data_IF_649663000520
#
_entry.id   IF_649663000520
#
_cell.length_a   1.000
_cell.length_b   1.000
_cell.length_c   1.000
_cell.angle_alpha   90.00
_cell.angle_beta   90.00
_cell.angle_gamma   90.00
#
_symmetry.space_group_name_H-M   'P 1'
#
loop_
_entity.id
_entity.type
_entity.pdbx_description
1 polymer ?
#
# COMPACT_ATOMS: atom_id res chain seq x y z
N UNK A 1 32.65 37.89 29.50
CA UNK A 1 31.58 37.27 29.57
C UNK A 1 31.22 36.62 28.35
N UNK A 2 30.29 35.07 28.67
CA UNK A 2 30.31 35.26 26.93
C UNK A 2 28.82 34.92 26.99
N UNK A 3 28.51 35.57 25.76
CA UNK A 3 26.81 35.61 25.20
C UNK A 3 26.73 34.89 24.12
N UNK A 4 26.32 33.36 24.17
CA UNK A 4 26.51 32.39 22.98
C UNK A 4 24.78 32.76 22.88
N UNK A 5 24.47 32.59 21.68
CA UNK A 5 22.93 32.89 21.09
C UNK A 5 22.45 31.77 21.06
N UNK A 6 22.25 30.93 22.09
CA UNK A 6 21.20 29.68 22.33
C UNK A 6 19.69 30.07 20.96
N UNK A 7 20.35 29.48 19.42
CA UNK A 7 18.82 29.92 18.93
C UNK A 7 19.48 29.13 17.81
N UNK A 8 19.97 28.26 17.70
CA UNK A 8 20.06 26.94 17.08
C UNK A 8 19.03 25.29 17.13
N UNK A 9 18.26 25.88 18.15
CA UNK A 9 17.24 24.70 18.78
C UNK A 9 16.30 24.18 18.03
N UNK A 10 15.77 24.60 16.80
CA UNK A 10 14.35 24.64 15.76
C UNK A 10 15.05 23.46 14.93
N UNK A 11 14.40 22.26 15.12
CA UNK A 11 13.81 22.32 13.73
C UNK A 11 14.60 20.82 13.04
N UNK A 12 15.83 19.70 13.56
CA UNK A 12 16.04 18.92 12.81
C UNK A 12 15.24 17.74 13.10
N UNK A 13 14.14 17.99 12.10
CA UNK A 13 12.90 17.01 11.90
C UNK A 13 13.48 16.43 10.65
N UNK A 14 14.10 15.12 10.65
CA UNK A 14 13.86 14.92 9.28
C UNK A 14 12.28 14.46 8.69
N UNK A 15 12.24 15.95 7.65
CA UNK A 15 10.89 15.91 6.99
C UNK A 15 10.86 15.32 5.84
N UNK A 16 10.94 13.92 5.75
CA UNK A 16 10.94 12.47 5.14
C UNK A 16 9.66 12.20 5.46
N UNK A 17 8.55 12.48 5.98
CA UNK A 17 6.95 11.76 6.06
C UNK A 17 6.59 11.44 4.73
N UNK A 18 7.20 10.17 4.24
CA UNK A 18 6.29 9.31 3.53
C UNK A 18 5.14 8.62 4.18
N UNK A 19 4.23 9.06 3.54
CA UNK A 19 2.90 8.29 4.29
C UNK A 19 2.04 7.11 3.64
N UNK A 20 3.15 6.06 3.06
CA UNK A 20 2.71 5.09 2.45
C UNK A 20 1.97 4.41 3.92
N UNK A 21 1.14 3.17 3.75
CA UNK A 21 0.95 2.16 4.77
C UNK A 21 0.68 1.20 3.76
N UNK A 22 0.68 -0.07 4.38
CA UNK A 22 0.24 -1.36 4.14
C UNK A 22 -1.12 -1.91 5.38
N UNK A 23 -2.44 -2.28 4.70
CA UNK A 23 -3.00 -2.81 5.48
C UNK A 23 -3.52 -4.21 4.90
N UNK A 24 -3.59 -5.08 6.59
CA UNK A 24 -3.45 -7.23 6.05
C UNK A 24 -4.05 -7.13 6.42
N UNK A 25 -5.43 -7.29 5.60
CA UNK A 25 -6.89 -8.23 6.33
C UNK A 25 -6.22 -9.71 6.21
N UNK A 26 -6.67 -10.73 7.25
CA UNK A 26 -6.47 -12.11 7.41
C UNK A 26 -8.03 -12.27 8.54
N UNK A 27 -8.26 -13.66 7.66
CA UNK A 27 -9.35 -14.21 8.26
C UNK A 27 -8.88 -15.84 8.58
N UNK A 28 -9.23 -16.15 9.99
CA UNK A 28 -8.99 -17.72 9.94
C UNK A 28 -10.66 -18.40 10.07
N UNK A 29 -10.51 -19.47 9.69
CA UNK A 29 -11.56 -20.38 9.75
C UNK A 29 -11.62 -21.65 11.23
N UNK A 30 -10.44 -20.75 12.05
CA UNK A 30 -10.43 -21.50 13.08
C UNK A 30 -9.73 -20.64 14.12
N UNK A 31 -9.58 -20.83 15.64
CA UNK A 31 -9.00 -19.91 16.37
C UNK A 31 -7.78 -20.18 16.57
N UNK A 32 -7.24 -19.14 16.88
CA UNK A 32 -5.92 -19.34 16.96
C UNK A 32 -4.80 -17.79 17.21
N UNK A 33 -3.83 -17.81 17.28
CA UNK A 33 -2.90 -16.59 17.35
C UNK A 33 -1.68 -16.61 16.14
N UNK A 34 -1.79 -15.29 15.10
CA UNK A 34 -1.11 -15.25 14.78
C UNK A 34 0.31 -13.67 14.87
N UNK A 35 0.95 -14.22 14.13
CA UNK A 35 2.17 -13.12 14.92
C UNK A 35 2.72 -12.66 13.10
N UNK A 36 2.93 -11.78 13.27
CA UNK A 36 2.94 -11.18 11.40
C UNK A 36 4.04 -9.69 11.89
N UNK A 37 4.96 -10.36 11.03
CA UNK A 37 6.51 -9.57 11.15
C UNK A 37 6.25 -9.14 9.91
N UNK A 38 6.72 -7.38 9.69
CA UNK A 38 7.10 -6.87 8.99
C UNK A 38 8.33 -6.34 8.78
N UNK A 39 9.19 -5.97 8.08
CA UNK A 39 10.70 -5.57 7.43
C UNK A 39 10.51 -5.11 6.22
N UNK A 40 11.37 -3.62 6.31
CA UNK A 40 11.69 -3.01 5.30
C UNK A 40 12.45 -3.27 4.62
N UNK A 41 13.87 -4.40 4.85
CA UNK A 41 14.59 -5.09 3.84
C UNK A 41 14.63 -6.67 3.86
N UNK A 42 14.52 -7.29 2.26
CA UNK A 42 14.42 -8.72 2.22
C UNK A 42 16.22 -9.45 2.98
N UNK A 43 17.09 -8.76 2.64
CA UNK A 43 18.35 -9.26 2.99
C UNK A 43 18.45 -9.22 4.72
N UNK A 44 18.45 -8.60 4.87
CA UNK A 44 19.38 -8.09 6.47
C UNK A 44 18.42 -7.43 7.17
N UNK A 45 17.51 -7.87 7.58
CA UNK A 45 15.80 -7.34 8.28
C UNK A 45 16.42 -6.90 9.96
N UNK A 46 16.63 -5.43 9.48
CA UNK A 46 17.59 -4.98 11.21
C UNK A 46 16.50 -4.53 11.71
N UNK A 47 15.00 -3.55 11.07
CA UNK A 47 13.74 -3.03 11.96
C UNK A 47 13.06 -4.14 11.35
N UNK A 48 12.56 -4.86 12.58
CA UNK A 48 11.55 -5.40 12.24
C UNK A 48 10.54 -5.09 13.39
N UNK A 49 9.14 -4.92 12.70
CA UNK A 49 7.64 -4.45 13.65
C UNK A 49 7.36 -5.95 13.45
N UNK A 50 6.98 -6.61 15.01
CA UNK A 50 6.05 -8.03 15.02
C UNK A 50 4.44 -7.32 15.64
N UNK A 51 3.75 -7.81 15.29
CA UNK A 51 1.82 -7.62 15.25
C UNK A 51 1.65 -9.05 15.86
N UNK A 52 0.87 -8.69 17.05
CA UNK A 52 -0.10 -9.97 16.90
C UNK A 52 -1.48 -10.25 16.90
N UNK A 53 -2.11 -11.14 16.59
CA UNK A 53 -3.82 -11.11 16.20
C UNK A 53 -4.12 -12.45 16.73
N UNK A 54 -5.10 -12.53 17.30
CA UNK A 54 -5.89 -13.65 17.67
C UNK A 54 -7.17 -13.37 17.28
N UNK A 55 -7.61 -15.03 16.92
CA UNK A 55 -9.05 -15.16 16.00
C UNK A 55 -9.35 -15.84 16.96
N UNK A 56 -10.76 -15.65 16.67
CA UNK A 56 -11.80 -16.78 16.86
C UNK A 56 -12.38 -17.60 15.76
N UNK A 57 -13.34 -18.27 15.88
CA UNK A 57 -13.89 -19.25 14.29
C UNK A 57 -14.38 -18.10 13.84
N UNK A 58 -14.40 -18.27 12.30
CA UNK A 58 -14.40 -17.56 11.20
C UNK A 58 -14.50 -15.73 11.58
N UNK A 59 -13.12 -15.33 12.07
CA UNK A 59 -13.29 -14.35 12.58
C UNK A 59 -12.13 -13.36 11.48
N UNK A 60 -12.08 -12.43 11.24
CA UNK A 60 -11.69 -11.33 10.09
C UNK A 60 -11.15 -9.98 11.11
N UNK A 61 -10.00 -10.54 11.19
CA UNK A 61 -8.81 -9.27 11.82
C UNK A 61 -8.17 -8.38 10.17
N UNK A 62 -8.00 -7.20 10.96
CA UNK A 62 -7.36 -6.13 10.07
C UNK A 62 -6.25 -5.24 11.09
N UNK A 63 -5.39 -5.25 10.72
CA UNK A 63 -4.10 -4.45 10.94
C UNK A 63 -3.70 -3.59 9.53
N UNK A 64 -4.10 -2.04 10.34
CA UNK A 64 -4.07 -0.95 9.32
C UNK A 64 -3.03 -0.18 9.64
N UNK A 65 -2.40 0.80 8.89
CA UNK A 65 -1.75 1.81 9.21
C UNK A 65 -0.02 1.00 9.46
N UNK A 66 -0.23 0.13 8.76
CA UNK A 66 1.58 -0.51 9.12
C UNK A 66 2.57 0.60 8.14
N UNK A 67 3.15 1.33 8.77
CA UNK A 67 4.04 2.15 7.73
C UNK A 67 4.87 1.62 6.72
N UNK A 68 4.69 2.05 5.67
CA UNK A 68 5.78 1.77 4.51
C UNK A 68 6.56 2.19 3.59
N UNK A 69 8.07 1.88 3.30
CA UNK A 69 8.86 3.23 2.52
C UNK A 69 8.43 2.63 0.61
N UNK A 70 8.30 3.24 0.24
CA UNK A 70 8.06 2.89 -1.45
C UNK A 70 9.54 2.60 -2.18
N UNK A 71 9.47 1.95 -3.14
CA UNK A 71 10.50 1.85 -4.20
C UNK A 71 12.01 0.84 -2.97
N UNK A 72 11.46 0.39 -2.14
CA UNK A 72 12.39 -0.53 -1.54
C UNK A 72 11.39 -2.17 -1.03
N UNK A 73 11.91 -2.83 -1.54
CA UNK A 73 12.06 -4.54 -0.98
C UNK A 73 11.69 -4.39 0.17
N UNK A 74 10.35 -4.92 0.76
CA UNK A 74 9.66 -5.33 2.05
C UNK A 74 9.28 -6.76 1.89
N UNK A 75 8.78 -7.35 3.40
CA UNK A 75 8.84 -8.55 3.57
C UNK A 75 7.65 -8.57 4.77
N UNK A 76 6.39 -9.44 4.39
CA UNK A 76 5.81 -9.38 5.43
C UNK A 76 5.97 -10.98 5.49
N UNK A 77 5.98 -11.84 6.92
CA UNK A 77 5.83 -12.70 7.30
C UNK A 77 4.76 -12.88 8.31
N UNK A 78 3.66 -13.71 7.88
CA UNK A 78 2.66 -13.98 9.03
C UNK A 78 2.78 -15.90 9.28
N UNK A 79 2.91 -15.88 10.45
CA UNK A 79 2.98 -17.04 11.22
C UNK A 79 1.74 -17.39 11.73
N UNK A 80 1.01 -18.79 11.62
CA UNK A 80 -0.06 -19.09 12.50
C UNK A 80 0.30 -19.66 13.81
N UNK A 81 -0.86 -19.82 14.73
CA UNK A 81 -0.48 -21.06 15.96
C UNK A 81 -0.94 -22.29 15.29
N UNK A 82 -0.87 -23.18 16.01
CA UNK A 82 -0.98 -24.52 16.37
C UNK A 82 -2.75 -24.63 15.74
N UNK A 83 -3.22 -25.24 14.88
CA UNK A 83 -4.46 -26.23 14.86
C UNK A 83 -4.25 -27.64 15.32
N UNK A 84 -3.86 -27.85 16.92
CA UNK A 84 -3.36 -29.46 16.53
C UNK A 84 -4.31 -30.19 16.46
N UNK A 85 -5.91 -30.21 16.13
CA UNK A 85 -6.84 -31.15 15.27
C UNK A 85 -6.37 -31.89 14.07
N UNK A 86 -5.54 -30.92 13.12
CA UNK A 86 -4.65 -31.25 11.70
C UNK A 86 -3.45 -31.79 12.06
N UNK A 87 -2.90 -31.75 13.33
CA UNK A 87 -1.61 -32.02 13.40
C UNK A 87 -0.46 -30.46 12.80
N UNK A 88 -1.13 -29.66 12.66
CA UNK A 88 -0.63 -28.16 11.93
C UNK A 88 -0.05 -27.49 13.53
N UNK A 89 1.58 -27.34 13.70
CA UNK A 89 2.16 -26.48 14.26
C UNK A 89 1.87 -25.25 13.93
N UNK A 90 2.33 -24.67 13.06
CA UNK A 90 2.48 -23.14 12.32
C UNK A 90 2.76 -23.33 11.11
N UNK A 91 1.58 -22.10 9.98
CA UNK A 91 1.79 -22.03 8.85
C UNK A 91 2.96 -20.98 9.05
N UNK A 92 3.53 -20.62 7.82
CA UNK A 92 3.92 -19.42 7.09
C UNK A 92 3.51 -18.57 5.96
N UNK A 93 2.82 -17.49 5.83
CA UNK A 93 2.65 -16.83 4.54
C UNK A 93 4.02 -16.09 4.44
N UNK A 94 4.15 -15.75 3.43
CA UNK A 94 5.32 -14.84 2.80
C UNK A 94 5.39 -14.30 1.65
N UNK A 95 4.83 -12.57 1.55
CA UNK A 95 5.08 -12.01 1.05
C UNK A 95 6.36 -10.59 0.73
N UNK A 96 6.81 -10.95 -0.19
CA UNK A 96 7.84 -10.26 -0.71
C UNK A 96 8.08 -9.35 -1.63
N UNK A 97 9.17 -8.34 -1.85
CA UNK A 97 10.03 -7.66 -3.07
C UNK A 97 8.46 -6.90 -3.52
N UNK A 98 8.32 -5.98 -2.62
CA UNK A 98 7.08 -5.05 -3.62
C UNK A 98 7.47 -3.47 -4.06
N UNK A 99 7.21 -3.53 -5.26
CA UNK A 99 8.05 -2.13 -5.84
C UNK A 99 6.78 -1.60 -6.63
N UNK A 100 5.91 -0.70 -6.13
CA UNK A 100 4.83 -0.13 -6.81
C UNK A 100 3.96 0.95 -6.10
N UNK A 101 2.97 2.07 -6.29
CA UNK A 101 2.73 2.98 -5.99
C UNK A 101 1.64 2.37 -4.79
N UNK A 102 0.79 1.47 -5.78
CA UNK A 102 -0.25 1.17 -4.61
C UNK A 102 -0.56 -0.46 -5.49
N UNK A 103 -0.69 -1.71 -4.50
CA UNK A 103 -0.72 -2.37 -4.74
C UNK A 103 -1.64 -3.25 -3.91
N UNK A 104 -2.62 -4.28 -4.59
CA UNK A 104 -3.35 -5.25 -3.59
C UNK A 104 -3.10 -6.79 -4.07
N UNK A 105 -2.18 -7.34 -3.16
CA UNK A 105 -1.97 -8.95 -2.76
C UNK A 105 -2.83 -9.41 -2.63
N UNK A 106 -3.56 -10.67 -3.31
CA UNK A 106 -5.16 -10.99 -2.62
C UNK A 106 -5.18 -12.55 -4.07
N UNK A 107 -4.34 -13.17 -3.46
CA UNK A 107 -4.41 -15.28 -4.07
C UNK A 107 -5.62 -15.34 -4.38
N UNK A 108 -6.29 -16.17 -5.37
CA UNK A 108 -7.34 -16.46 -5.40
C UNK A 108 -8.02 -17.83 -4.46
N UNK A 109 -6.74 -17.91 -4.11
CA UNK A 109 -6.96 -19.75 -3.18
C UNK A 109 -5.86 -19.33 -2.36
N UNK A 110 -5.92 -20.02 -0.89
CA UNK A 110 -5.25 -19.80 0.42
C UNK A 110 -5.32 -21.37 1.11
N UNK A 111 -4.71 -21.66 1.55
CA UNK A 111 -4.36 -22.91 2.15
C UNK A 111 -5.17 -22.59 3.67
N UNK A 112 -6.01 -23.27 4.42
CA UNK A 112 -6.46 -23.23 6.13
C UNK A 112 -4.97 -23.16 6.89
N UNK A 113 -5.16 -22.63 7.86
CA UNK A 113 -6.09 -22.23 8.72
C UNK A 113 -6.70 -20.88 8.66
N UNK A 114 -6.12 -19.92 7.47
CA UNK A 114 -6.62 -18.96 6.70
C UNK A 114 -7.59 -19.10 6.10
N UNK A 115 -8.85 -18.86 6.20
CA UNK A 115 -9.95 -18.45 4.65
C UNK A 115 -9.66 -17.09 4.05
N UNK A 116 -8.82 -16.08 4.43
CA UNK A 116 -9.11 -15.12 3.52
C UNK A 116 -7.93 -14.46 3.92
N UNK A 117 -7.50 -13.48 2.88
CA UNK A 117 -6.15 -12.43 2.84
C UNK A 117 -6.46 -11.85 1.51
N UNK A 118 -5.92 -10.43 2.40
CA UNK A 118 -5.81 -9.39 1.09
C UNK A 118 -4.53 -8.51 2.05
N UNK A 119 -3.36 -8.18 1.12
CA UNK A 119 -2.64 -6.87 1.45
C UNK A 119 -2.42 -5.81 0.61
N UNK A 120 -2.80 -4.82 1.20
CA UNK A 120 -3.02 -3.67 0.55
C UNK A 120 -1.85 -2.58 0.48
N UNK A 121 -1.52 -2.23 -0.36
CA UNK A 121 -0.67 -1.24 -0.20
C UNK A 121 -1.01 0.57 -0.95
N UNK A 122 -0.73 1.61 0.12
CA UNK A 122 -1.69 2.84 -0.66
C UNK A 122 -0.97 4.10 0.27
N UNK A 123 -1.06 4.98 -0.47
CA UNK A 123 -1.16 6.26 0.08
C UNK A 123 -1.81 6.92 1.51
N UNK A 124 -1.48 7.79 2.78
CA UNK A 124 -2.20 7.90 3.88
C UNK A 124 -2.98 9.11 3.00
N UNK A 125 -4.52 9.27 3.74
CA UNK A 125 -5.12 10.40 3.31
C UNK A 125 -4.31 11.63 3.30
N UNK A 126 -4.38 12.22 1.64
CA UNK A 126 -3.67 13.82 1.93
C UNK A 126 -2.22 13.88 1.29
N UNK A 127 -1.85 12.34 1.22
CA UNK A 127 -0.66 11.83 0.80
C UNK A 127 -1.29 11.45 -0.81
N UNK A 128 0.04 12.06 -1.34
CA UNK A 128 0.18 11.27 -3.17
C UNK A 128 1.65 11.38 -3.75
N UNK A 129 1.49 11.06 -4.70
CA UNK A 129 2.77 10.86 -5.43
C UNK A 129 3.39 9.24 -5.41
N UNK A 130 4.21 9.27 -6.75
CA UNK A 130 4.42 7.62 -6.29
C UNK A 130 5.50 7.10 -5.85
N UNK A 131 5.43 7.89 -4.61
CA UNK A 131 6.10 7.32 -3.00
C UNK A 131 5.10 7.83 -1.84
N UNK A 132 4.31 8.48 -2.38
CA UNK A 132 2.89 8.78 -1.06
C UNK A 132 4.39 10.37 -0.55
N UNK A 133 4.29 10.82 -0.95
CA UNK A 133 5.99 12.10 -0.46
C UNK A 133 5.40 13.34 -0.83
N UNK A 134 4.35 13.26 -1.57
CA UNK A 134 3.62 14.67 -1.88
C UNK A 134 2.07 14.84 -0.97
N UNK A 135 2.31 15.44 0.15
CA UNK A 135 1.08 16.26 1.03
C UNK A 135 0.59 17.17 -0.15
N UNK A 136 -0.88 17.01 -0.21
CA UNK A 136 -1.98 18.16 -0.45
C UNK A 136 -3.39 17.54 0.75
N UNK A 137 -3.79 18.81 1.11
CA UNK A 137 -5.17 18.63 1.60
C UNK A 137 -6.30 18.83 0.55
N UNK A 138 -7.01 17.47 0.51
CA UNK A 138 -8.07 17.78 -0.16
C UNK A 138 -9.33 18.64 0.02
N UNK A 139 -9.69 18.34 1.45
CA UNK A 139 -10.65 19.27 2.17
C UNK A 139 -10.39 21.62 2.26
N UNK A 140 -9.01 21.37 2.09
CA UNK A 140 -8.54 22.80 1.91
C UNK A 140 -8.60 23.26 0.49
N UNK A 141 -8.38 22.45 -0.70
CA UNK A 141 -8.16 22.53 -1.70
C UNK A 141 -9.28 23.20 -2.35
N UNK A 142 -10.58 21.88 -1.84
CA UNK A 142 -11.79 22.38 -1.77
C UNK A 142 -12.58 23.57 -1.98
N UNK A 143 -12.09 24.23 -0.56
CA UNK A 143 -12.82 25.12 -0.23
C UNK A 143 -12.21 26.71 -1.10
N UNK A 144 -11.04 26.49 -2.08
CA UNK A 144 -10.68 27.40 -3.27
C UNK A 144 -11.02 26.66 -4.52
N UNK A 145 -11.76 25.68 -4.59
CA UNK A 145 -12.39 25.69 -5.78
C UNK A 145 -11.54 25.08 -6.61
N UNK A 146 -10.28 24.06 -5.99
CA UNK A 146 -9.44 23.04 -6.19
C UNK A 146 -9.30 21.92 -6.05
N UNK A 147 -8.88 20.57 -6.15
CA UNK A 147 -8.30 19.53 -5.71
C UNK A 147 -6.60 19.24 -5.51
N UNK A 148 -6.57 18.11 -4.83
CA UNK A 148 -5.27 17.54 -5.18
C UNK A 148 -5.04 16.73 -6.62
N UNK A 149 -4.27 16.37 -7.48
CA UNK A 149 -3.98 15.81 -8.35
C UNK A 149 -3.19 14.37 -7.67
N UNK A 150 -2.91 13.57 -9.02
CA UNK A 150 -1.94 11.69 -8.47
C UNK A 150 -0.53 12.03 -7.81
N UNK A 151 -0.46 13.29 -8.37
CA UNK A 151 1.17 13.91 -8.12
C UNK A 151 1.03 14.62 -6.63
N UNK A 152 0.10 14.89 -5.99
CA UNK A 152 -0.15 15.85 -5.00
C UNK A 152 0.44 17.25 -4.94
N UNK A 153 -0.11 17.69 -6.06
CA UNK A 153 -0.03 19.76 -6.84
C UNK A 153 -1.40 19.96 -6.77
N UNK A 154 -1.61 20.86 -6.75
CA UNK A 154 -3.08 21.41 -6.76
C UNK A 154 -3.55 21.13 -8.20
N UNK A 155 -4.43 20.80 -8.48
CA UNK A 155 -5.49 21.07 -10.05
C UNK A 155 -6.70 21.88 -9.96
N UNK A 156 -7.35 22.32 -10.87
CA UNK A 156 -8.67 22.48 -10.98
C UNK A 156 -9.44 21.22 -11.00
N UNK A 157 -10.54 21.21 -10.50
CA UNK A 157 -11.61 20.51 -10.89
C UNK A 157 -11.33 19.61 -12.27
N UNK A 158 -11.99 18.32 -12.34
CA UNK A 158 -11.77 17.68 -13.68
C UNK A 158 -12.19 18.23 -14.63
N UNK A 159 -11.73 18.53 -15.92
CA UNK A 159 -11.92 19.18 -17.60
C UNK A 159 -12.20 20.41 -17.07
N UNK A 160 -11.15 21.40 -16.09
CA UNK A 160 -11.28 22.08 -16.02
C UNK A 160 -9.75 22.83 -16.24
N UNK A 161 -8.91 24.01 -16.21
CA UNK A 161 -8.00 25.08 -16.53
C UNK A 161 -8.15 26.48 -16.23
N UNK A 162 -6.71 27.18 -15.91
CA UNK A 162 -6.89 28.24 -15.93
C UNK A 162 -6.43 28.90 -14.31
N UNK A 163 -6.17 30.05 -14.33
CA UNK A 163 -5.90 31.10 -12.82
C UNK A 163 -7.12 31.09 -12.06
N UNK A 164 -8.56 30.37 -12.87
CA UNK A 164 -9.54 30.83 -12.16
C UNK A 164 -10.17 29.57 -12.16
N UNK A 165 -9.60 28.15 -12.99
CA UNK A 165 -10.46 27.08 -12.68
C UNK A 165 -11.86 27.19 -13.69
N UNK A 166 -12.02 28.41 -14.79
CA UNK A 166 -12.82 28.83 -15.45
C UNK A 166 -12.81 28.36 -17.01
N UNK A 167 -11.35 27.84 -17.65
CA UNK A 167 -11.43 27.00 -18.73
C UNK A 167 -11.69 25.50 -18.79
N UNK A 168 -12.27 25.20 -20.31
CA UNK A 168 -12.12 23.31 -20.37
C UNK A 168 -11.53 22.96 -21.31
N UNK A 169 -11.19 21.78 -20.96
CA UNK A 169 -9.90 21.28 -20.87
C UNK A 169 -10.43 19.97 -22.34
N UNK A 170 -10.40 20.86 -23.58
CA UNK A 170 -11.05 19.58 -24.43
C UNK A 170 -10.39 18.34 -25.10
N UNK A 171 -10.06 17.76 -24.41
CA UNK A 171 -9.18 16.44 -24.07
C UNK A 171 -7.59 16.30 -25.75
N UNK A 172 -7.56 17.13 -26.34
CA UNK A 172 -5.99 17.33 -26.87
C UNK A 172 -4.98 17.35 -26.55
N UNK A 173 -5.24 18.52 -25.32
CA UNK A 173 -4.07 19.02 -25.30
C UNK A 173 -2.84 18.72 -24.41
N UNK A 174 -3.04 17.30 -23.90
CA UNK A 174 -1.78 16.01 -23.12
C UNK A 174 -1.79 15.30 -23.99
N UNK A 175 -2.37 14.86 -24.99
CA UNK A 175 -2.15 14.17 -25.95
C UNK A 175 -2.44 12.78 -24.53
N UNK A 176 -2.55 12.04 -23.69
CA UNK A 176 -2.50 11.18 -22.87
C UNK A 176 -2.80 9.77 -23.60
N UNK A 177 -2.19 8.73 -23.26
CA UNK A 177 -2.45 7.81 -23.95
C UNK A 177 -2.61 6.33 -22.75
N UNK A 178 -3.28 5.04 -22.86
CA UNK A 178 -3.75 4.52 -22.20
C UNK A 178 -4.63 4.83 -20.85
N UNK A 179 -5.86 5.54 -21.40
CA UNK A 179 -6.75 6.41 -20.79
C UNK A 179 -6.69 7.32 -19.49
N UNK A 180 -5.20 7.53 -19.74
CA UNK A 180 -4.72 8.80 -18.51
C UNK A 180 -6.02 10.11 -18.92
N UNK A 181 -5.86 10.62 -18.30
CA UNK A 181 -7.00 12.00 -18.07
C UNK A 181 -5.97 13.54 -17.62
N UNK A 182 -6.15 13.93 -19.23
CA UNK A 182 -5.80 15.24 -19.09
C UNK A 182 -6.12 16.35 -17.88
N UNK A 183 -5.24 16.88 -17.06
CA UNK A 183 -5.64 17.64 -16.08
C UNK A 183 -4.84 18.73 -15.72
N UNK A 184 -5.72 19.97 -15.55
CA UNK A 184 -4.62 20.66 -14.71
C UNK A 184 -3.50 20.96 -13.47
N UNK A 185 -2.27 21.21 -13.38
CA UNK A 185 -1.83 20.97 -12.44
C UNK A 185 -1.06 22.50 -12.15
N UNK A 186 -0.70 22.69 -10.60
CA UNK A 186 -0.15 24.32 -10.43
C UNK A 186 0.74 23.34 -9.32
N UNK A 187 2.03 23.28 -9.98
CA UNK A 187 3.15 22.40 -9.27
C UNK A 187 3.81 23.66 -8.42
N UNK A 188 4.25 23.34 -7.28
CA UNK A 188 4.85 24.21 -5.56
C UNK A 188 6.60 24.76 -6.34
N UNK A 189 6.46 26.08 -7.31
CA UNK A 189 7.53 26.70 -7.79
C UNK A 189 8.34 27.80 -6.42
N UNK A 190 9.16 27.46 -6.35
CA UNK A 190 10.29 27.84 -5.26
C UNK A 190 9.90 29.78 -5.64
N UNK A 191 8.82 30.14 -6.89
CA UNK A 191 9.38 31.39 -6.80
C UNK A 191 7.84 32.23 -6.27
N UNK A 192 6.78 31.33 -5.81
CA UNK A 192 5.01 32.04 -5.52
C UNK A 192 4.44 31.72 -7.17
N UNK A 193 5.17 31.74 -7.83
CA UNK A 193 4.33 32.02 -8.86
C UNK A 193 3.49 30.49 -9.91
N UNK A 194 2.42 30.41 -9.53
CA UNK A 194 1.57 29.20 -9.75
C UNK A 194 1.07 29.16 -10.98
N UNK A 195 2.30 28.64 -12.07
CA UNK A 195 1.67 28.93 -13.18
C UNK A 195 0.91 27.33 -14.05
N UNK A 196 -0.38 27.31 -14.27
CA UNK A 196 -1.23 26.32 -14.47
C UNK A 196 -0.52 25.42 -15.68
N UNK A 197 -0.32 24.25 -15.75
CA UNK A 197 0.51 23.62 -16.42
C UNK A 197 -0.76 22.52 -16.54
N UNK A 198 -1.15 21.88 -18.07
CA UNK A 198 -1.48 20.91 -18.49
C UNK A 198 -0.64 19.49 -18.51
N UNK A 199 -1.22 18.34 -17.50
CA UNK A 199 -0.86 17.27 -17.66
C UNK A 199 -1.10 15.78 -17.28
N UNK A 200 -0.99 14.94 -17.73
CA UNK A 200 -1.42 13.55 -17.97
C UNK A 200 -1.34 13.01 -16.35
N UNK A 201 -2.72 13.09 -15.83
CA UNK A 201 -2.89 11.74 -14.73
C UNK A 201 -3.05 10.40 -15.06
N UNK A 202 -1.71 9.79 -15.12
CA UNK A 202 -2.05 7.97 -15.57
C UNK A 202 -2.76 7.21 -14.41
N UNK A 203 -4.00 6.07 -14.70
CA UNK A 203 -4.32 5.24 -14.12
C UNK A 203 -3.42 3.83 -13.74
N UNK A 204 -3.74 3.51 -12.74
CA UNK A 204 -2.82 2.20 -11.96
C UNK A 204 -2.31 2.04 -13.26
N UNK A 205 -0.76 0.90 -12.95
CA UNK A 205 -0.32 0.42 -13.98
C UNK A 205 0.40 1.10 -14.69
N UNK A 206 0.12 2.79 -14.73
CA UNK A 206 0.94 3.26 -16.17
C UNK A 206 1.81 4.66 -15.76
N UNK A 207 2.66 4.91 -16.51
CA UNK A 207 3.79 6.08 -15.84
C UNK A 207 4.34 6.42 -17.16
N UNK A 208 4.60 7.46 -17.23
CA UNK A 208 5.26 8.56 -18.07
C UNK A 208 4.51 9.83 -18.08
N UNK A 209 5.40 10.93 -18.58
CA UNK A 209 4.53 12.36 -19.37
C UNK A 209 3.13 12.00 -19.56
N UNK A 210 3.10 10.96 -20.53
CA UNK A 210 1.58 11.07 -21.20
C UNK A 210 0.85 9.56 -21.18
N UNK A 211 1.37 9.17 -19.58
CA UNK A 211 1.34 7.18 -19.54
C UNK A 211 1.23 6.66 -20.63
N UNK A 212 2.75 6.78 -21.47
CA UNK A 212 2.75 5.40 -22.36
C UNK A 212 3.73 4.73 -22.19
N UNK A 213 3.69 4.17 -20.70
CA UNK A 213 4.74 3.07 -20.41
C UNK A 213 3.57 2.28 -19.20
N UNK A 214 4.03 1.03 -19.43
CA UNK A 214 3.53 0.13 -18.23
C UNK A 214 4.04 0.44 -16.92
N UNK A 215 3.98 0.95 -16.00
CA UNK A 215 4.32 0.24 -14.72
C UNK A 215 5.10 -0.59 -14.26
N UNK A 216 6.18 -0.84 -14.04
CA UNK A 216 6.88 -2.51 -13.46
C UNK A 216 6.09 -2.37 -12.33
N UNK A 217 5.20 -3.48 -12.08
CA UNK A 217 4.68 -3.74 -10.58
C UNK A 217 5.50 -5.37 -10.88
N UNK A 218 6.47 -5.10 -9.80
CA UNK A 218 7.07 -6.70 -9.45
C UNK A 218 6.02 -6.57 -7.53
N UNK A 219 5.91 -7.73 -7.31
CA UNK A 219 6.04 -8.84 -6.32
C UNK A 219 6.56 -10.02 -6.52
N UNK A 220 6.86 -10.95 -5.54
CA UNK A 220 7.07 -11.73 -5.78
C UNK A 220 5.91 -12.85 -5.15
N UNK A 221 5.43 -14.25 -5.85
CA UNK A 221 4.51 -14.93 -5.67
C UNK A 221 4.63 -14.98 -4.14
N UNK A 222 3.14 -14.94 -3.42
CA UNK A 222 3.08 -15.37 -1.98
C UNK A 222 3.80 -17.02 -2.11
N UNK A 223 4.53 -16.92 -1.58
CA UNK A 223 4.99 -18.51 -0.45
C UNK A 223 4.27 -18.96 0.82
N UNK A 224 3.51 -20.38 0.36
CA UNK A 224 2.94 -20.72 2.22
C UNK A 224 3.90 -21.75 2.66
N UNK A 225 4.37 -22.35 3.54
CA UNK A 225 4.95 -23.44 3.67
C UNK A 225 4.13 -23.71 5.29
N UNK A 226 3.72 -25.31 5.34
CA UNK A 226 3.00 -25.44 6.79
C UNK A 226 4.04 -26.62 7.59
N UNK A 227 4.01 -26.63 8.64
CA UNK A 227 4.75 -27.69 9.75
C UNK A 227 4.03 -28.14 10.48
N UNK A 228 4.15 -29.47 10.49
CA UNK A 228 3.37 -30.24 11.29
C UNK A 228 4.11 -30.46 12.84
N UNK A 229 3.41 -31.28 13.82
CA UNK A 229 3.64 -31.89 14.66
C UNK A 229 4.51 -33.20 14.25
N UNK A 230 5.58 -33.64 14.99
CA UNK A 230 6.53 -34.87 14.18
C UNK A 230 5.68 -36.54 14.32
N UNK A 231 4.37 -36.41 15.77
CA UNK A 231 3.76 -37.87 16.11
C UNK A 231 2.30 -37.36 14.90
N UNK A 232 2.13 -35.96 14.80
CA UNK A 232 0.79 -36.21 13.23
C UNK A 232 1.20 -35.42 11.96
N UNK A 233 2.37 -36.61 11.38
CA UNK A 233 2.95 -36.41 10.01
C UNK A 233 1.49 -36.59 9.25
N UNK A 234 0.97 -37.74 9.29
CA UNK A 234 -0.04 -37.92 8.19
C UNK A 234 -1.27 -37.29 8.20
N UNK A 235 -1.78 -36.97 9.58
CA UNK A 235 -2.67 -35.78 9.38
C UNK A 235 -2.07 -34.69 9.03
N UNK A 236 -1.27 -33.98 9.21
CA UNK A 236 -0.90 -32.93 8.55
C UNK A 236 -0.70 -33.12 7.13
N UNK A 237 -0.12 -33.81 6.79
CA UNK A 237 -0.20 -34.11 4.88
C UNK A 237 -1.37 -34.07 3.99
N UNK A 238 -2.48 -35.65 5.24
CA UNK A 238 -4.12 -34.94 4.67
C UNK A 238 -4.50 -33.38 4.60
N UNK A 239 -4.47 -33.22 5.96
CA UNK A 239 -4.97 -31.45 5.84
C UNK A 239 -3.98 -30.59 4.32
N UNK A 240 -2.79 -30.49 4.33
CA UNK A 240 -2.20 -29.60 3.42
C UNK A 240 -2.85 -29.98 1.98
N UNK A 241 -3.23 -31.11 1.70
CA UNK A 241 -3.84 -31.54 0.38
C UNK A 241 -4.94 -31.24 0.36
N UNK A 242 -6.14 -31.03 1.73
CA UNK A 242 -7.34 -30.87 1.50
C UNK A 242 -6.90 -29.25 2.34
N UNK A 243 -6.56 -28.31 2.66
CA UNK A 243 -7.14 -26.88 2.98
C UNK A 243 -6.87 -26.20 1.87
N UNK A 244 -6.90 -26.40 0.61
CA UNK A 244 -6.72 -25.22 -0.19
C UNK A 244 -8.37 -24.59 -0.70
N UNK A 245 -8.74 -23.78 -0.02
CA UNK A 245 -9.72 -22.86 0.07
C UNK A 245 -9.85 -21.66 -1.11
N UNK A 246 -11.00 -21.18 -1.34
CA UNK A 246 -10.99 -19.79 -2.14
C UNK A 246 -11.33 -19.21 -1.23
N UNK A 247 -10.04 -18.06 -1.44
CA UNK A 247 -9.95 -16.98 -0.51
C UNK A 247 -11.24 -15.94 -0.54
N UNK A 248 -11.93 -16.06 0.20
CA UNK A 248 -12.97 -15.22 1.06
C UNK A 248 -13.22 -13.40 0.82
N UNK A 249 -11.74 -13.31 0.78
CA UNK A 249 -11.39 -11.91 0.86
C UNK A 249 -10.74 -11.78 -0.75
N UNK A 250 -11.19 -12.24 -1.47
CA UNK A 250 -10.99 -12.00 -3.27
C UNK A 250 -11.78 -11.20 -3.64
N UNK A 251 -12.91 -10.98 -3.18
CA UNK A 251 -14.43 -10.50 -3.67
C UNK A 251 -14.03 -8.78 -3.48
N UNK A 252 -13.11 -8.59 -2.73
CA UNK A 252 -12.89 -7.18 -2.66
C UNK A 252 -12.24 -6.18 -3.54
N UNK A 253 -11.86 -6.86 -4.67
CA UNK A 253 -11.42 -6.43 -5.96
C UNK A 253 -11.93 -5.21 -6.61
N UNK A 254 -13.68 -5.29 -6.38
CA UNK A 254 -14.73 -3.92 -7.40
C UNK A 254 -15.05 -3.37 -6.36
N UNK A 255 -14.80 -2.66 -5.28
CA UNK A 255 -15.23 -1.46 -4.94
C UNK A 255 -14.33 -0.18 -4.92
#
# INVERSE_FOLDING_TARGET
MPHLPLFLLFLQYPLIQSSGYLELLLKSAFPLNASIEFSDDIYFPTNKRVYNLSFGVDELRMLTNIPVTFHRPATVLITSGAVEKFGLKFETIRSERWDTRVMTISPERIHLPFSGFVIDIKCDRNWYGPYCDQYCNNNLAETVNRRCTDSGTLGCPLYSYGPKCNQRIHGPECECQNKGVCVSSFPKNSTGVTVDELVCECPYGYVGKRCEQKEYEYAAPITVEMHGFQRKSDLMEQFYNQSLVVNELNVFRWI
#
